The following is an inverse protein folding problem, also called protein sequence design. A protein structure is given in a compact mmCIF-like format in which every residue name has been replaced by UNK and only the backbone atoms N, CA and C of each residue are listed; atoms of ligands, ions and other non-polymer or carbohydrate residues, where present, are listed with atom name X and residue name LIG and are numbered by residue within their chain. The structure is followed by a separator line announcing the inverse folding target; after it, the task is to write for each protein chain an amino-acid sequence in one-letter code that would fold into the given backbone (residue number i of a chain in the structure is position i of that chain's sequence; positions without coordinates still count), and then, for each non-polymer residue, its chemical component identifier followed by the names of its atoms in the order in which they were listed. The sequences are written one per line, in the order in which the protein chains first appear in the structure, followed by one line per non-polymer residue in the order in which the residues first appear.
data_IF_348134582751
#
_entry.id   IF_348134582751
#
_cell.length_a   1.000
_cell.length_b   1.000
_cell.length_c   1.000
_cell.angle_alpha   90.00
_cell.angle_beta   90.00
_cell.angle_gamma   90.00
#
_symmetry.space_group_name_H-M   'P 1'
#
loop_
_entity.id
_entity.type
_entity.pdbx_description
1 polymer ?
#
# COMPACT_ATOMS: atom_id res chain seq x y z
N UNK A 1 18.67 -5.51 -8.46
CA UNK A 1 17.59 -5.54 -9.26
C UNK A 1 16.78 -7.14 -10.21
N UNK A 2 17.29 -7.10 -11.18
CA UNK A 2 16.76 -8.36 -11.86
C UNK A 2 16.50 -9.53 -10.79
N UNK A 3 17.30 -10.20 -9.73
CA UNK A 3 17.12 -10.92 -8.80
C UNK A 3 15.96 -10.44 -8.27
N UNK A 4 14.57 -9.66 -8.08
CA UNK A 4 13.74 -9.22 -7.43
C UNK A 4 12.69 -9.47 -8.39
N UNK A 5 12.87 -9.26 -9.59
CA UNK A 5 11.77 -9.80 -10.62
C UNK A 5 11.45 -11.26 -10.56
N UNK A 6 12.60 -11.74 -10.39
CA UNK A 6 12.79 -13.61 -10.69
C UNK A 6 12.43 -13.96 -9.18
N UNK A 7 12.45 -13.47 -8.45
CA UNK A 7 11.36 -14.26 -7.04
C UNK A 7 10.05 -13.89 -6.83
N UNK A 8 9.82 -13.08 -7.65
CA UNK A 8 8.42 -12.84 -7.72
C UNK A 8 7.80 -13.86 -8.93
N UNK A 9 8.35 -13.29 -10.28
CA UNK A 9 7.85 -14.56 -11.40
C UNK A 9 7.94 -15.63 -10.90
N UNK A 10 9.35 -16.25 -10.27
CA UNK A 10 9.49 -17.73 -10.78
C UNK A 10 9.34 -18.02 -9.18
N UNK A 11 9.49 -17.67 -8.40
CA UNK A 11 9.36 -18.07 -6.50
C UNK A 11 7.90 -17.81 -6.34
N UNK A 12 7.00 -17.14 -6.63
CA UNK A 12 5.97 -16.42 -6.30
C UNK A 12 5.86 -16.08 -4.89
N UNK A 13 7.40 -15.07 -4.56
CA UNK A 13 6.94 -14.52 -3.05
C UNK A 13 6.24 -13.40 -3.26
N UNK A 14 5.83 -13.45 -2.30
CA UNK A 14 5.09 -11.79 -1.65
C UNK A 14 6.27 -10.56 -1.32
N UNK A 15 5.92 -9.57 -1.10
CA UNK A 15 6.51 -8.42 -1.18
C UNK A 15 6.77 -8.07 0.26
N UNK A 16 6.48 -8.52 1.06
CA UNK A 16 6.87 -9.20 2.03
C UNK A 16 8.17 -9.92 2.65
N UNK A 17 8.06 -11.12 1.68
CA UNK A 17 9.31 -11.76 1.91
C UNK A 17 10.46 -11.47 1.39
N UNK A 18 10.37 -10.49 0.07
CA UNK A 18 11.04 -10.24 -0.77
C UNK A 18 11.82 -9.23 0.13
N UNK A 19 10.98 -8.29 1.05
CA UNK A 19 12.06 -7.44 1.57
C UNK A 19 12.19 -8.71 3.26
N UNK A 20 11.72 -9.23 3.81
CA UNK A 20 12.74 -10.45 4.90
C UNK A 20 14.24 -11.19 4.22
N UNK A 21 13.77 -11.58 2.56
CA UNK A 21 15.12 -11.81 1.95
C UNK A 21 15.87 -10.73 1.55
N UNK A 22 15.70 -9.57 1.37
CA UNK A 22 16.47 -8.49 1.13
C UNK A 22 17.59 -7.90 2.27
N UNK A 23 16.66 -8.05 3.39
CA UNK A 23 17.30 -7.85 4.84
C UNK A 23 18.34 -9.13 5.03
N UNK A 24 18.28 -9.96 4.85
CA UNK A 24 18.91 -10.87 5.15
C UNK A 24 20.13 -11.47 4.29
N UNK A 25 19.88 -11.09 2.99
CA UNK A 25 21.18 -10.76 2.65
C UNK A 25 21.95 -9.41 2.78
N UNK A 26 21.72 -8.65 3.55
CA UNK A 26 22.83 -7.43 3.71
C UNK A 26 22.68 -6.14 3.10
N UNK A 27 22.11 -6.42 1.71
CA UNK A 27 22.04 -5.21 0.57
C UNK A 27 21.65 -4.33 1.05
N UNK A 28 22.07 -3.04 1.23
CA UNK A 28 21.74 -1.76 1.93
C UNK A 28 21.35 -1.09 0.95
N UNK A 29 20.30 -0.26 1.15
CA UNK A 29 19.06 0.89 0.32
C UNK A 29 20.19 1.69 -0.34
N UNK A 30 19.72 2.49 -1.25
CA UNK A 30 20.25 3.61 -1.85
C UNK A 30 20.33 4.83 -0.33
N UNK A 31 19.60 4.75 0.15
CA UNK A 31 19.96 5.62 1.28
C UNK A 31 20.49 5.35 2.78
N UNK A 32 20.93 4.36 2.50
CA UNK A 32 21.64 3.60 4.22
C UNK A 32 20.58 2.98 5.33
N UNK A 33 19.34 3.15 4.29
CA UNK A 33 18.31 2.50 5.84
C UNK A 33 18.42 1.15 6.13
N UNK A 34 18.25 0.85 7.15
CA UNK A 34 18.36 -0.79 7.62
C UNK A 34 17.61 -1.56 7.33
N UNK A 35 16.28 -1.42 6.87
CA UNK A 35 15.35 -2.53 6.61
C UNK A 35 14.48 -2.08 4.71
N UNK A 36 14.31 -3.15 4.21
CA UNK A 36 13.62 -2.90 2.79
C UNK A 36 12.18 -2.57 3.29
N UNK A 37 11.12 -1.68 2.70
CA UNK A 37 9.49 -1.80 3.02
C UNK A 37 9.29 -1.93 1.46
N UNK A 38 8.01 -2.90 1.56
CA UNK A 38 7.49 -3.36 0.50
C UNK A 38 6.75 -1.61 -0.15
N UNK A 39 6.74 -0.72 0.15
CA UNK A 39 6.10 0.06 -0.89
C UNK A 39 7.30 0.57 -1.74
N UNK A 40 8.75 0.66 -1.84
CA UNK A 40 9.48 0.72 -2.59
C UNK A 40 10.21 -0.04 -3.26
N UNK A 41 9.42 -1.74 -3.08
CA UNK A 41 9.99 -2.76 -3.49
C UNK A 41 8.78 -2.97 -4.59
N UNK A 42 7.54 -2.28 -4.16
CA UNK A 42 6.29 -2.41 -5.22
C UNK A 42 6.33 -1.18 -6.29
N UNK A 43 7.15 0.10 -5.61
CA UNK A 43 7.39 1.41 -6.59
C UNK A 43 8.32 0.58 -7.64
N UNK A 44 9.80 -0.21 -7.15
CA UNK A 44 10.69 -0.52 -8.19
C UNK A 44 10.02 -1.37 -9.33
N UNK A 45 8.89 -2.32 -9.27
CA UNK A 45 8.40 -3.51 -9.47
C UNK A 45 7.43 -2.72 -10.63
N UNK A 46 6.95 -1.38 -10.25
CA UNK A 46 6.11 -0.79 -11.14
C UNK A 46 6.16 -0.12 -11.94
N UNK A 47 7.58 0.19 -12.49
CA UNK A 47 8.48 0.91 -12.67
C UNK A 47 8.98 0.26 -14.33
N UNK A 48 8.37 0.84 -15.24
CA UNK A 48 8.19 0.32 -16.93
C UNK A 48 9.65 0.55 -17.32
N UNK A 49 10.49 1.89 -16.63
CA UNK A 49 11.72 2.33 -17.04
C UNK A 49 12.26 0.66 -16.99
N UNK A 50 12.55 -0.59 -16.14
CA UNK A 50 13.12 -1.52 -15.84
C UNK A 50 13.20 -2.02 -17.70
N UNK A 51 11.71 -2.07 -18.04
CA UNK A 51 11.48 -3.02 -19.41
C UNK A 51 12.34 -1.67 -20.50
N UNK A 52 12.65 -0.74 -20.51
CA UNK A 52 13.16 0.38 -21.54
C UNK A 52 12.20 1.68 -21.90
N UNK A 53 11.11 1.48 -21.12
CA UNK A 53 10.37 2.69 -21.37
C UNK A 53 10.25 3.22 -20.18
N UNK A 54 11.01 4.56 -19.95
CA UNK A 54 11.03 4.94 -18.67
C UNK A 54 9.75 6.49 -19.01
N UNK A 55 8.73 6.49 -17.89
CA UNK A 55 7.58 7.45 -18.40
C UNK A 55 7.99 8.57 -17.30
N UNK A 56 7.69 10.39 -18.25
CA UNK A 56 7.57 11.22 -17.51
C UNK A 56 5.80 11.41 -17.35
N UNK A 57 5.45 12.34 -16.52
CA UNK A 57 4.35 12.86 -16.23
C UNK A 57 3.47 12.35 -16.03
N UNK A 58 3.61 10.89 -15.16
CA UNK A 58 2.67 9.38 -14.77
C UNK A 58 1.62 10.25 -13.49
N UNK A 59 1.54 11.75 -13.11
CA UNK A 59 1.13 12.04 -12.03
C UNK A 59 1.13 13.81 -12.32
N UNK A 60 -0.09 14.02 -11.96
CA UNK A 60 0.12 15.80 -12.26
C UNK A 60 -0.60 16.31 -10.56
N UNK A 61 -0.37 17.35 -9.76
CA UNK A 61 -1.53 17.99 -8.70
C UNK A 61 -2.53 18.89 -9.45
N UNK A 62 -3.64 18.25 -9.20
CA UNK A 62 -4.80 19.20 -9.01
C UNK A 62 -5.25 19.55 -7.78
N UNK A 63 -6.56 20.68 -7.60
CA UNK A 63 -7.08 20.05 -6.76
C UNK A 63 -7.58 19.71 -5.81
N UNK A 64 -7.87 19.42 -4.34
CA UNK A 64 -7.92 17.88 -4.25
C UNK A 64 -8.96 17.56 -3.71
N UNK A 65 -9.68 16.34 -4.09
CA UNK A 65 -10.77 15.99 -3.60
C UNK A 65 -11.61 15.95 -2.36
N UNK A 66 -12.93 16.75 -2.05
CA UNK A 66 -13.20 17.08 -0.79
C UNK A 66 -13.08 15.45 0.18
N UNK A 67 -12.89 16.03 1.24
CA UNK A 67 -12.64 14.68 2.51
C UNK A 67 -14.21 14.30 2.85
N UNK A 68 -14.35 13.35 2.96
CA UNK A 68 -15.81 12.98 3.65
C UNK A 68 -15.80 13.51 5.29
N UNK A 69 -14.61 13.61 5.84
CA UNK A 69 -14.59 14.24 6.99
C UNK A 69 -12.77 14.81 6.99
N UNK A 70 -12.81 15.60 8.03
CA UNK A 70 -11.67 16.92 8.56
C UNK A 70 -10.89 15.96 8.72
N UNK A 71 -9.05 16.06 8.80
CA UNK A 71 -8.14 15.38 9.34
C UNK A 71 -7.99 15.92 10.73
N UNK A 72 -7.71 14.99 11.71
CA UNK A 72 -7.73 14.66 13.10
C UNK A 72 -6.81 16.08 13.26
N UNK A 73 -6.65 17.26 14.10
CA UNK A 73 -5.72 18.04 14.03
C UNK A 73 -5.19 18.76 13.28
N UNK A 74 -6.30 19.03 11.97
CA UNK A 74 -5.91 19.55 11.07
C UNK A 74 -7.37 20.28 10.51
N UNK A 75 -8.08 21.26 11.17
CA UNK A 75 -9.48 21.53 11.16
C UNK A 75 -9.65 21.97 9.71
N UNK A 76 -8.29 23.06 9.16
CA UNK A 76 -8.79 23.90 7.70
C UNK A 76 -7.52 23.19 6.91
N UNK A 77 -7.55 22.91 5.64
CA UNK A 77 -6.92 22.50 4.85
C UNK A 77 -5.90 23.93 4.55
N UNK A 78 -4.99 23.92 4.27
CA UNK A 78 -4.19 24.64 3.36
C UNK A 78 -4.82 25.46 2.25
N UNK A 79 -4.96 27.03 2.51
CA UNK A 79 -5.36 27.61 1.33
C UNK A 79 -5.14 27.36 -0.52
N UNK A 80 -3.79 26.80 -0.26
CA UNK A 80 -2.89 26.39 -1.63
C UNK A 80 -3.31 24.59 -1.73
N UNK A 81 -3.80 23.62 -1.54
CA UNK A 81 -4.03 22.23 -0.89
C UNK A 81 -3.82 21.74 -1.86
N UNK A 82 -2.92 20.96 -2.88
CA UNK A 82 -2.74 20.28 -4.21
C UNK A 82 -2.64 18.68 -3.31
N UNK A 83 -3.73 17.26 -4.46
CA UNK A 83 -4.04 16.35 -4.24
C UNK A 83 -2.63 15.71 -5.46
N UNK A 84 -1.95 14.70 -5.37
CA UNK A 84 -1.24 14.04 -6.55
C UNK A 84 -2.13 13.09 -7.35
N UNK A 85 -2.67 13.56 -8.29
CA UNK A 85 -3.68 12.30 -9.20
C UNK A 85 -3.10 12.00 -10.42
N UNK A 86 -3.13 10.53 -10.60
CA UNK A 86 -2.78 10.28 -11.59
C UNK A 86 -2.68 10.70 -13.14
N UNK A 87 -2.18 11.28 -14.11
CA UNK A 87 -2.24 11.95 -14.73
C UNK A 87 -2.98 10.95 -16.30
N UNK A 88 -3.56 10.77 -17.23
CA UNK A 88 -4.21 9.83 -18.34
C UNK A 88 -2.62 9.45 -19.23
N UNK A 89 -2.87 8.65 -19.56
CA UNK A 89 -1.83 7.74 -20.59
C UNK A 89 -1.57 8.73 -21.94
N UNK A 90 -2.37 9.72 -21.82
CA UNK A 90 -2.12 10.83 -23.68
C UNK A 90 -1.12 11.68 -22.87
N UNK A 91 -1.06 11.99 -21.22
CA UNK A 91 0.02 13.30 -21.05
C UNK A 91 0.93 12.75 -20.44
N UNK A 92 1.63 11.57 -21.13
CA UNK A 92 2.55 10.81 -20.78
C UNK A 92 3.85 10.62 -21.87
N UNK A 93 4.98 11.29 -21.34
CA UNK A 93 6.01 11.28 -22.24
C UNK A 93 6.88 9.74 -21.94
N UNK A 94 6.91 8.79 -22.96
CA UNK A 94 7.72 8.07 -23.01
C UNK A 94 8.97 8.21 -23.22
N UNK A 95 9.88 7.83 -22.59
CA UNK A 95 11.72 8.14 -23.04
C UNK A 95 12.17 6.43 -23.24
N UNK A 96 12.98 6.34 -24.55
CA UNK A 96 13.46 5.00 -24.38
C UNK A 96 14.88 5.05 -23.41
N UNK A 97 14.88 3.68 -22.64
CA UNK A 97 16.23 3.54 -22.23
C UNK A 97 16.43 2.58 -22.07
N UNK A 98 18.06 2.15 -21.46
CA UNK A 98 18.28 0.55 -21.68
C UNK A 98 17.77 -0.23 -20.73
N UNK A 99 17.32 -1.44 -21.42
CA UNK A 99 16.75 -2.79 -20.69
C UNK A 99 17.09 -2.91 -19.77
N UNK A 100 16.64 -3.23 -18.56
CA UNK A 100 17.45 -4.25 -17.43
C UNK A 100 17.17 -5.23 -17.42
N UNK A 101 15.47 -5.72 -17.63
CA UNK A 101 14.47 -7.08 -17.34
C UNK A 101 14.07 -7.02 -18.71
N UNK A 102 13.72 -8.60 -18.87
CA UNK A 102 12.65 -8.70 -20.36
C UNK A 102 11.53 -8.73 -19.95
N UNK A 103 10.66 -7.81 -20.81
CA UNK A 103 8.93 -7.85 -20.83
C UNK A 103 8.37 -9.23 -19.91
N UNK A 104 9.09 -10.39 -20.77
CA UNK A 104 8.22 -11.56 -20.16
C UNK A 104 8.23 -11.59 -18.78
N UNK A 105 9.89 -11.15 -18.02
CA UNK A 105 9.74 -11.53 -17.16
C UNK A 105 9.18 -9.99 -15.81
N UNK A 106 8.95 -8.92 -16.54
CA UNK A 106 8.15 -7.94 -15.98
C UNK A 106 6.87 -8.16 -15.55
N UNK A 107 5.69 -8.87 -17.00
CA UNK A 107 4.91 -9.20 -16.80
C UNK A 107 4.57 -9.96 -16.27
N UNK A 108 5.71 -11.08 -16.16
CA UNK A 108 5.16 -12.60 -15.11
C UNK A 108 5.16 -11.80 -13.37
N UNK A 109 6.07 -11.15 -13.37
CA UNK A 109 6.07 -10.61 -11.60
C UNK A 109 4.68 -9.50 -11.78
N UNK A 110 4.15 -8.93 -12.68
CA UNK A 110 3.09 -7.98 -12.25
C UNK A 110 1.73 -8.79 -12.60
N UNK A 111 1.71 -10.18 -12.78
CA UNK A 111 0.44 -11.04 -12.95
C UNK A 111 0.53 -11.96 -11.26
N UNK A 112 1.74 -12.10 -11.55
CA UNK A 112 1.50 -13.03 -9.61
C UNK A 112 1.46 -11.80 -8.55
N UNK A 113 1.92 -10.60 -8.57
CA UNK A 113 1.61 -9.67 -7.57
C UNK A 113 -0.16 -9.20 -8.07
N UNK A 114 -1.00 -9.01 -8.64
CA UNK A 114 -2.01 -9.05 -9.16
C UNK A 114 -2.61 -10.16 -8.47
N UNK A 115 -2.01 -11.31 -8.24
CA UNK A 115 -2.72 -13.05 -7.73
C UNK A 115 -2.42 -12.87 -6.99
N UNK A 116 -1.37 -12.45 -5.63
CA UNK A 116 -1.37 -12.06 -4.64
C UNK A 116 -1.99 -11.25 -3.47
N UNK A 117 -2.41 -9.88 -4.28
CA UNK A 117 -3.95 -9.09 -3.76
C UNK A 117 -4.49 -9.23 -3.96
N UNK A 118 -4.71 -10.46 -4.97
CA UNK A 118 -6.57 -11.12 -5.04
C UNK A 118 -6.62 -11.91 -3.74
N UNK A 119 -5.91 -12.79 -3.66
CA UNK A 119 -5.74 -13.72 -2.24
C UNK A 119 -5.86 -13.01 -1.01
N UNK A 120 -5.12 -12.28 -0.94
CA UNK A 120 -4.79 -10.93 0.17
C UNK A 120 -6.19 -10.42 0.51
N UNK A 121 -7.10 -9.69 -0.48
CA UNK A 121 -8.00 -9.65 -0.49
C UNK A 121 -9.21 -10.59 0.25
N UNK A 122 -9.42 -11.53 -0.61
CA UNK A 122 -10.03 -12.77 -0.05
C UNK A 122 -9.98 -13.35 0.84
N UNK A 123 -8.71 -13.18 2.07
CA UNK A 123 -8.30 -13.64 2.85
C UNK A 123 -8.80 -12.45 4.25
N UNK A 124 -9.16 -11.25 3.27
CA UNK A 124 -9.51 -9.85 4.29
C UNK A 124 -10.83 -9.79 3.82
N UNK A 125 -11.82 -10.41 3.25
CA UNK A 125 -13.06 -10.00 3.28
C UNK A 125 -14.08 -10.61 3.54
N UNK A 126 -14.73 -9.98 4.63
CA UNK A 126 -15.79 -9.62 5.59
C UNK A 126 -16.29 -8.23 5.94
N UNK A 127 -17.36 -7.79 6.56
CA UNK A 127 -17.96 -6.88 7.08
C UNK A 127 -17.60 -7.27 8.91
N UNK A 128 -16.67 -7.28 9.20
CA UNK A 128 -16.10 -7.38 10.61
C UNK A 128 -16.81 -6.30 11.41
N UNK A 129 -17.23 -5.39 11.11
CA UNK A 129 -18.00 -4.31 11.67
C UNK A 129 -19.21 -3.67 11.23
N UNK A 130 -20.75 -3.68 11.89
CA UNK A 130 -21.72 -2.84 11.49
C UNK A 130 -21.68 -1.35 11.08
N UNK A 131 -20.62 -0.84 12.29
CA UNK A 131 -20.58 0.62 12.28
C UNK A 131 -19.38 1.12 11.84
N UNK A 132 -18.70 0.12 11.02
CA UNK A 132 -17.43 0.36 10.51
C UNK A 132 -17.00 1.81 9.70
N UNK A 133 -16.43 3.21 9.98
CA UNK A 133 -16.67 3.91 9.04
C UNK A 133 -17.80 5.25 9.24
N UNK A 134 -18.56 5.13 10.30
CA UNK A 134 -20.03 5.58 10.54
C UNK A 134 -19.99 6.20 11.48
N UNK A 135 -19.01 5.90 13.08
CA UNK A 135 -18.98 6.37 14.10
C UNK A 135 -18.02 7.27 14.63
N UNK A 136 -18.01 8.11 15.44
CA UNK A 136 -15.90 8.93 15.74
C UNK A 136 -16.91 9.39 16.71
N UNK A 137 -16.11 9.23 18.11
CA UNK A 137 -15.68 9.69 19.11
C UNK A 137 -15.83 11.59 19.59
N UNK A 138 -17.16 11.63 20.67
CA UNK A 138 -17.42 12.96 20.47
C UNK A 138 -16.62 13.79 20.95
N UNK A 139 -15.53 13.75 21.94
CA UNK A 139 -14.49 14.08 22.76
C UNK A 139 -13.32 14.27 21.68
N UNK A 140 -12.82 13.67 21.56
CA UNK A 140 -11.72 13.68 20.16
C UNK A 140 -11.38 13.80 19.06
N UNK A 141 -13.02 13.46 18.61
CA UNK A 141 -12.75 13.47 16.91
C UNK A 141 -12.10 11.74 16.25
N UNK A 142 -12.04 11.15 17.29
CA UNK A 142 -11.60 9.39 16.07
C UNK A 142 -12.30 8.74 16.06
N UNK A 143 -12.63 8.54 14.58
CA UNK A 143 -13.37 7.16 14.23
C UNK A 143 -13.37 5.74 15.04
N UNK A 144 -14.24 5.67 15.32
CA UNK A 144 -14.47 4.30 16.04
C UNK A 144 -13.44 3.10 15.32
N UNK A 145 -12.74 2.05 15.91
CA UNK A 145 -12.56 1.09 14.89
C UNK A 145 -12.89 -0.24 15.53
N UNK A 146 -12.85 -1.30 15.06
CA UNK A 146 -13.39 -2.70 15.07
C UNK A 146 -11.75 -3.25 15.19
N UNK A 147 -11.39 -3.80 16.45
CA UNK A 147 -9.89 -4.83 16.25
C UNK A 147 -10.86 -5.94 16.72
N UNK A 148 -10.78 -7.04 15.61
CA UNK A 148 -10.59 -8.44 16.18
C UNK A 148 -9.50 -8.74 17.13
N UNK A 149 -9.63 -8.64 18.39
CA UNK A 149 -8.31 -9.90 19.43
C UNK A 149 -8.88 -10.55 19.24
N UNK A 150 -7.93 -11.64 18.91
CA UNK A 150 -7.98 -13.36 19.29
C UNK A 150 -7.96 -13.41 20.76
N UNK A 151 -9.13 -14.37 21.14
CA UNK A 151 -9.14 -14.03 22.39
C UNK A 151 -7.92 -14.74 23.01
N UNK A 152 -7.13 -14.34 23.24
CA UNK A 152 -5.63 -14.59 24.04
C UNK A 152 -6.68 -15.00 25.71
N UNK A 153 -6.43 -16.10 26.27
CA UNK A 153 -6.00 -16.39 27.85
C UNK A 153 -5.74 -15.12 28.63
N UNK A 154 -4.52 -14.28 28.38
CA UNK A 154 -3.43 -13.33 28.53
C UNK A 154 -4.40 -11.92 28.48
N UNK A 155 -5.18 -11.65 27.53
CA UNK A 155 -5.80 -10.17 27.87
C UNK A 155 -6.59 -9.85 28.60
N UNK A 156 -5.87 -9.17 29.55
CA UNK A 156 -6.66 -8.52 30.56
C UNK A 156 -8.17 -7.81 31.00
N UNK A 157 -7.98 -7.13 29.51
CA UNK A 157 -9.73 -6.42 29.06
C UNK A 157 -10.89 -7.10 28.89
N UNK A 158 -11.16 -8.29 29.82
CA UNK A 158 -12.33 -8.40 30.05
C UNK A 158 -13.29 -7.00 30.37
N UNK A 159 -13.56 -6.97 28.99
CA UNK A 159 -14.77 -5.61 29.42
C UNK A 159 -16.20 -6.05 29.91
N UNK A 160 -16.57 -5.91 31.27
CA UNK A 160 -17.97 -6.40 31.42
C UNK A 160 -19.24 -5.85 30.40
N UNK A 161 -19.50 -6.82 29.38
CA UNK A 161 -20.88 -6.65 29.49
C UNK A 161 -21.76 -5.82 29.86
N UNK A 162 -21.69 -4.77 29.83
CA UNK A 162 -23.34 -4.18 30.11
C UNK A 162 -24.32 -4.80 29.36
N UNK A 163 -25.78 -5.68 29.74
CA UNK A 163 -26.63 -5.70 28.87
C UNK A 163 -27.19 -4.28 29.41
N UNK A 164 -27.69 -3.21 28.69
CA UNK A 164 -28.49 -2.06 28.90
C UNK A 164 -30.15 -2.96 28.22
N UNK A 165 -30.93 -2.75 29.92
CA UNK A 165 -32.22 -2.81 29.05
C UNK A 165 -32.54 -1.38 28.95
N UNK A 166 -33.94 -2.05 28.29
CA UNK A 166 -35.02 -0.67 27.84
C UNK A 166 -35.86 -0.39 28.94
#
# INVERSE_FOLDING_TARGET
MRQIFAWIACERLSLREVCRRLDQTGCPRRHGAARWYASTVRGMLANPAYTGHAVYGRSRYLPPKPRLRPLRGHPQRSARATSRMPAPPEDWIEVPVPRLVDDELFEAAQAQLAENRKYKRERCCGQRWLLQGLTVCRCCGYAYNGKALLRCSRDRSKGQLRRFQN
#
